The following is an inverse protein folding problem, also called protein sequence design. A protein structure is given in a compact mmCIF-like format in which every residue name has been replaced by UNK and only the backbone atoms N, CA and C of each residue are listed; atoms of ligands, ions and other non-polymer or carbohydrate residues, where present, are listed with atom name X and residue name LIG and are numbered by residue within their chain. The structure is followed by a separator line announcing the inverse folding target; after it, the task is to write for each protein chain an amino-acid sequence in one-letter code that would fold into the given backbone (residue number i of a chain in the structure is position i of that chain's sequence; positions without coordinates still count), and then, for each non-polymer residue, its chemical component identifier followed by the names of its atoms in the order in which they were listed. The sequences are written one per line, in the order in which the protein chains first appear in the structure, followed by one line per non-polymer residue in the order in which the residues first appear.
data_IF_893043384927
#
_entry.id   IF_893043384927
#
_cell.length_a   1.000
_cell.length_b   1.000
_cell.length_c   1.000
_cell.angle_alpha   90.00
_cell.angle_beta   90.00
_cell.angle_gamma   90.00
#
_symmetry.space_group_name_H-M   'P 1'
#
loop_
_entity.id
_entity.type
_entity.pdbx_description
1 polymer ?
#
# COMPACT_ATOMS: atom_id res chain seq x y z
N UNK A 1 -24.70 47.66 -12.98
CA UNK A 1 -23.56 47.68 -11.63
C UNK A 1 -23.13 46.36 -11.68
N UNK A 2 -21.90 46.36 -12.19
CA UNK A 2 -21.52 45.80 -12.24
C UNK A 2 -20.38 44.99 -11.20
N UNK A 3 -20.90 44.19 -10.63
CA UNK A 3 -20.20 43.59 -9.21
C UNK A 3 -19.01 42.71 -9.56
N UNK A 4 -18.11 43.22 -9.76
CA UNK A 4 -16.84 42.42 -9.72
C UNK A 4 -16.22 41.66 -8.76
N UNK A 5 -16.77 40.72 -8.51
CA UNK A 5 -16.47 39.31 -7.65
C UNK A 5 -15.20 38.46 -8.46
N UNK A 6 -14.11 39.54 -7.99
CA UNK A 6 -12.51 39.36 -7.86
C UNK A 6 -12.21 37.68 -6.60
N UNK A 7 -12.04 36.73 -6.96
CA UNK A 7 -12.13 35.72 -5.78
C UNK A 7 -10.48 36.06 -6.03
N UNK A 8 -9.79 36.04 -4.94
CA UNK A 8 -8.40 36.31 -4.66
C UNK A 8 -8.31 34.64 -4.03
N UNK A 9 -8.29 33.55 -5.15
CA UNK A 9 -7.45 32.38 -4.94
C UNK A 9 -6.33 32.29 -4.48
N UNK A 10 -5.93 32.51 -3.09
CA UNK A 10 -4.41 32.37 -2.37
C UNK A 10 -3.99 31.23 -2.82
N UNK A 11 -3.49 30.91 -3.53
CA UNK A 11 -2.64 29.75 -3.86
C UNK A 11 -1.80 29.17 -2.64
N UNK A 12 -2.36 28.47 -1.69
CA UNK A 12 -1.33 28.12 -0.43
C UNK A 12 -1.53 26.98 -0.75
N UNK A 13 0.47 26.92 -0.97
CA UNK A 13 1.53 25.70 -1.10
C UNK A 13 1.28 24.52 0.01
N UNK A 14 0.90 23.20 -0.84
CA UNK A 14 0.67 22.31 -0.27
C UNK A 14 1.70 21.80 0.73
N UNK A 15 1.09 21.04 2.35
CA UNK A 15 2.52 21.42 3.47
C UNK A 15 2.76 19.91 3.32
N UNK A 16 1.98 19.09 3.18
CA UNK A 16 1.65 17.63 3.08
C UNK A 16 3.16 16.85 2.02
N UNK A 17 3.83 16.44 2.60
CA UNK A 17 5.39 15.45 1.89
C UNK A 17 5.09 13.90 1.40
N UNK A 18 5.19 13.22 0.58
CA UNK A 18 5.65 11.90 0.16
C UNK A 18 6.97 11.58 0.61
N UNK A 19 7.41 10.76 1.66
CA UNK A 19 8.40 10.56 2.20
C UNK A 19 8.72 8.81 2.14
N UNK A 20 10.35 8.02 2.13
CA UNK A 20 10.45 7.23 1.77
C UNK A 20 10.94 6.88 3.59
N UNK A 21 9.74 5.60 4.04
CA UNK A 21 9.29 5.16 5.00
C UNK A 21 10.42 4.82 5.60
N UNK A 22 11.95 3.74 5.08
CA UNK A 22 13.08 3.60 5.07
C UNK A 22 13.80 4.34 5.53
N UNK A 23 13.79 6.19 5.31
CA UNK A 23 14.90 6.97 5.27
C UNK A 23 13.90 8.13 5.60
N UNK A 24 13.79 8.00 6.52
CA UNK A 24 12.70 9.12 7.63
C UNK A 24 14.10 9.52 7.98
N UNK A 25 14.37 10.81 8.25
CA UNK A 25 15.16 11.56 8.93
C UNK A 25 14.46 11.82 10.76
N UNK A 26 15.10 12.04 11.55
CA UNK A 26 14.84 12.17 13.07
C UNK A 26 13.33 12.92 13.33
N UNK A 27 13.63 14.01 12.32
CA UNK A 27 12.22 14.95 12.63
C UNK A 27 10.79 14.26 11.67
N UNK A 28 11.23 13.77 10.55
CA UNK A 28 10.32 13.25 9.81
C UNK A 28 9.48 11.83 10.82
N UNK A 29 10.18 10.58 11.48
CA UNK A 29 10.35 9.70 12.37
C UNK A 29 9.38 9.93 13.11
N UNK A 30 10.02 11.79 13.98
CA UNK A 30 9.30 11.74 15.45
C UNK A 30 7.48 12.21 14.93
N UNK A 31 7.99 12.78 13.92
CA UNK A 31 6.21 13.59 13.29
C UNK A 31 5.58 12.14 13.11
N UNK A 32 5.84 11.66 12.28
CA UNK A 32 4.92 10.31 12.20
C UNK A 32 4.89 9.22 13.26
N UNK A 33 5.74 9.36 14.51
CA UNK A 33 5.05 8.98 15.57
C UNK A 33 4.39 9.35 16.46
N UNK A 34 4.55 10.85 16.43
CA UNK A 34 3.14 11.65 17.37
C UNK A 34 1.77 11.18 16.36
N UNK A 35 2.29 11.41 15.06
CA UNK A 35 0.60 11.45 14.04
C UNK A 35 0.10 9.78 14.53
N UNK A 36 0.82 9.04 14.63
CA UNK A 36 0.70 7.35 15.05
C UNK A 36 -0.16 7.34 16.21
N UNK A 37 0.83 8.02 17.22
CA UNK A 37 0.20 8.09 18.98
C UNK A 37 -1.09 8.65 19.34
N UNK A 38 -1.34 9.93 18.28
CA UNK A 38 -2.25 10.61 18.31
C UNK A 38 -3.96 10.03 17.47
N UNK A 39 -3.23 8.71 16.53
CA UNK A 39 -4.71 8.07 16.09
C UNK A 39 -4.55 6.72 17.10
N UNK A 40 -4.27 6.67 17.79
CA UNK A 40 -3.75 5.61 19.56
C UNK A 40 -3.05 4.61 18.39
N UNK A 41 -2.30 4.27 17.90
CA UNK A 41 -1.61 3.40 17.19
C UNK A 41 -2.37 2.53 15.77
N UNK A 42 -3.40 3.27 15.12
CA UNK A 42 -4.17 3.08 14.02
C UNK A 42 -2.79 3.69 12.78
N UNK A 43 -2.75 2.83 11.83
CA UNK A 43 -2.04 3.20 10.97
C UNK A 43 -3.18 2.54 9.28
N UNK A 44 -3.02 3.33 8.37
CA UNK A 44 -3.59 2.97 6.92
C UNK A 44 -2.63 2.11 6.12
N UNK A 45 -2.41 1.55 5.44
CA UNK A 45 -1.37 0.62 4.78
C UNK A 45 -2.27 -0.06 3.70
N UNK A 46 -1.51 0.87 2.16
CA UNK A 46 -2.45 0.20 1.06
C UNK A 46 -1.05 -0.56 0.25
N UNK A 47 -1.95 -1.20 -0.28
CA UNK A 47 -0.64 -2.51 -1.43
C UNK A 47 -0.68 -2.33 -2.69
N UNK A 48 0.15 -2.26 -3.22
CA UNK A 48 0.16 -1.61 -4.68
C UNK A 48 -0.97 -0.95 -5.47
N UNK A 49 -1.25 0.23 -4.77
CA UNK A 49 -2.94 1.19 -4.94
C UNK A 49 -3.49 1.14 -6.44
N UNK A 50 -1.68 1.72 -7.30
CA UNK A 50 -2.03 1.67 -8.73
C UNK A 50 -1.01 0.45 -9.27
N UNK A 51 -2.03 -0.77 -9.23
CA UNK A 51 -0.90 -1.53 -9.79
C UNK A 51 -1.26 -1.72 -11.70
N UNK A 52 -0.25 -1.09 -12.40
CA UNK A 52 -0.38 -1.16 -13.99
C UNK A 52 -0.47 -2.90 -14.95
N UNK A 53 -0.49 -3.42 -13.82
CA UNK A 53 -0.49 -4.97 -14.97
C UNK A 53 -2.02 -5.52 -15.28
N UNK A 54 -2.72 -4.59 -14.68
CA UNK A 54 -3.76 -4.50 -15.31
C UNK A 54 -4.09 -3.90 -16.92
N UNK A 55 -2.71 -3.43 -17.70
CA UNK A 55 -2.99 -2.90 -19.01
C UNK A 55 -2.27 -4.20 -20.17
N UNK A 56 -2.04 -5.39 -19.29
CA UNK A 56 -1.77 -6.97 -20.31
C UNK A 56 -2.78 -7.51 -20.33
N UNK A 57 -4.27 -6.97 -20.37
CA UNK A 57 -4.86 -8.25 -20.65
C UNK A 57 -5.71 -8.31 -22.05
N UNK A 58 -5.08 -9.26 -22.45
CA UNK A 58 -4.90 -9.44 -24.37
C UNK A 58 -6.99 -8.78 -24.27
N UNK A 59 -7.80 -9.42 -23.38
CA UNK A 59 -9.28 -9.11 -23.92
C UNK A 59 -9.27 -7.92 -23.03
N UNK A 60 -10.52 -6.74 -24.30
CA UNK A 60 -10.54 -5.60 -24.51
C UNK A 60 -12.08 -4.97 -23.03
N UNK A 61 -12.50 -6.20 -22.79
CA UNK A 61 -13.57 -6.03 -21.51
C UNK A 61 -12.62 -6.14 -20.44
N UNK A 62 -11.96 -6.72 -19.91
CA UNK A 62 -10.68 -6.76 -18.96
C UNK A 62 -9.96 -5.53 -18.56
N UNK A 63 -9.49 -4.92 -19.91
CA UNK A 63 -8.70 -3.59 -19.83
C UNK A 63 -9.75 -2.67 -19.47
N UNK A 64 -10.81 -2.55 -19.85
CA UNK A 64 -12.01 -1.77 -19.85
C UNK A 64 -12.62 -1.75 -18.28
N UNK A 65 -12.58 -3.00 -17.72
CA UNK A 65 -13.19 -3.11 -16.39
C UNK A 65 -12.08 -2.52 -15.42
N UNK A 66 -10.76 -3.15 -15.36
CA UNK A 66 -9.56 -2.89 -14.72
C UNK A 66 -9.05 -1.19 -14.99
N UNK A 67 -9.14 -0.35 -16.00
CA UNK A 67 -9.71 1.05 -16.31
C UNK A 67 -10.36 1.57 -15.05
N UNK A 68 -11.17 1.19 -15.20
CA UNK A 68 -12.49 1.59 -14.36
C UNK A 68 -12.31 1.48 -12.85
N UNK A 69 -11.84 0.24 -12.42
CA UNK A 69 -11.13 0.01 -10.92
C UNK A 69 -10.38 1.08 -10.38
N UNK A 70 -8.66 1.09 -11.78
CA UNK A 70 -7.85 2.16 -11.01
C UNK A 70 -8.79 4.09 -11.13
N UNK A 71 -9.46 3.65 -11.54
CA UNK A 71 -10.09 5.05 -11.55
C UNK A 71 -10.88 5.28 -10.36
N UNK A 72 -11.44 3.96 -9.67
CA UNK A 72 -12.38 4.59 -8.32
C UNK A 72 -11.43 4.29 -7.37
N UNK A 73 -9.90 3.83 -7.38
CA UNK A 73 -9.36 3.41 -6.36
C UNK A 73 -8.31 4.73 -6.01
N UNK A 74 -8.31 5.39 -7.39
CA UNK A 74 -7.28 7.08 -7.59
C UNK A 74 -8.36 7.85 -6.75
N UNK A 75 -9.79 7.97 -6.93
CA UNK A 75 -10.57 9.03 -6.44
C UNK A 75 -11.22 8.17 -4.96
N UNK A 76 -10.49 7.01 -4.86
CA UNK A 76 -10.43 6.81 -2.95
C UNK A 76 -9.59 7.53 -2.27
N UNK A 77 -8.68 7.08 -2.68
CA UNK A 77 -7.07 7.79 -2.22
C UNK A 77 -7.08 9.41 -2.20
N UNK A 78 -7.54 10.13 -3.83
CA UNK A 78 -7.87 11.45 -3.47
C UNK A 78 -8.79 11.74 -1.66
N UNK A 79 -10.05 11.28 -2.42
CA UNK A 79 -10.48 11.79 -0.83
C UNK A 79 -10.01 11.39 0.69
N UNK A 80 -9.24 10.29 0.87
CA UNK A 80 -8.34 10.49 1.84
C UNK A 80 -7.12 11.11 2.21
N UNK A 81 -6.62 11.89 1.09
CA UNK A 81 -5.57 12.59 1.11
C UNK A 81 -6.12 14.15 0.87
N UNK A 82 -7.51 14.10 0.70
CA UNK A 82 -7.88 15.88 1.14
C UNK A 82 -9.02 15.78 2.45
N UNK A 83 -8.73 15.03 3.06
CA UNK A 83 -9.36 14.84 4.11
C UNK A 83 -8.41 15.44 5.39
N UNK A 84 -8.79 15.98 6.47
CA UNK A 84 -8.40 16.81 7.56
C UNK A 84 -7.03 15.79 8.54
N UNK A 85 -5.64 16.16 8.38
CA UNK A 85 -5.07 15.09 9.19
C UNK A 85 -5.32 14.98 10.53
N UNK A 86 -6.29 15.55 11.33
CA UNK A 86 -6.71 15.20 12.58
C UNK A 86 -7.46 14.10 12.61
N UNK A 87 -8.28 13.33 10.98
CA UNK A 87 -9.43 12.42 11.15
C UNK A 87 -8.67 11.56 10.05
N UNK A 88 -7.95 11.63 10.25
CA UNK A 88 -6.36 10.56 8.82
C UNK A 88 -5.88 10.08 9.83
N UNK A 89 -5.41 8.61 10.00
CA UNK A 89 -4.46 7.99 10.69
C UNK A 89 -3.02 7.97 9.19
N UNK A 90 -2.09 7.98 9.91
CA UNK A 90 -0.79 7.71 8.74
C UNK A 90 -1.06 6.68 7.51
N UNK A 91 -0.81 7.85 6.44
CA UNK A 91 -1.23 6.92 5.05
C UNK A 91 0.57 6.24 4.70
N UNK A 92 0.48 4.98 4.68
CA UNK A 92 1.63 4.17 4.43
C UNK A 92 1.92 3.10 2.96
N UNK A 93 2.21 3.44 1.49
CA UNK A 93 1.80 2.94 0.58
C UNK A 93 2.48 1.57 0.20
N UNK A 94 2.52 0.66 -0.06
CA UNK A 94 3.43 -0.19 -0.33
C UNK A 94 3.59 -0.04 -1.95
N UNK A 95 4.57 -0.02 -2.64
CA UNK A 95 4.82 0.40 -3.99
C UNK A 95 5.40 -0.15 -4.91
N UNK A 96 4.62 -1.11 -6.06
CA UNK A 96 5.99 -1.70 -6.77
C UNK A 96 6.19 -1.13 -7.56
N UNK A 97 7.73 -1.42 -7.50
CA UNK A 97 9.12 -0.78 -8.67
C UNK A 97 9.03 -1.61 -9.47
N UNK A 98 8.63 -1.36 -10.65
CA UNK A 98 8.38 -2.10 -11.89
C UNK A 98 9.77 -2.83 -12.72
N UNK A 99 10.81 -2.14 -12.17
CA UNK A 99 12.03 -2.55 -13.02
C UNK A 99 12.90 -3.07 -12.17
N UNK A 100 12.79 -3.19 -10.65
CA UNK A 100 13.62 -4.42 -9.71
C UNK A 100 13.98 -5.72 -10.19
N UNK A 101 12.85 -6.11 -10.63
CA UNK A 101 12.67 -7.79 -10.82
C UNK A 101 13.63 -7.85 -12.77
N UNK A 102 14.07 -7.26 -13.14
CA UNK A 102 15.10 -7.27 -13.52
C UNK A 102 16.69 -7.14 -13.36
N UNK A 103 16.94 -7.33 -12.28
CA UNK A 103 18.04 -6.88 -11.17
C UNK A 103 18.17 -8.18 -10.19
N UNK A 104 17.25 -8.67 -9.74
CA UNK A 104 17.28 -9.89 -8.96
C UNK A 104 17.94 -11.39 -9.33
N UNK A 105 17.63 -11.26 -10.79
CA UNK A 105 18.51 -12.06 -11.30
C UNK A 105 19.92 -12.02 -11.93
N UNK A 106 20.43 -11.47 -11.49
CA UNK A 106 21.78 -11.00 -11.27
C UNK A 106 22.52 -10.76 -10.09
N UNK A 107 23.34 -11.57 -9.52
CA UNK A 107 24.09 -11.42 -8.17
C UNK A 107 25.09 -10.33 -8.80
N UNK A 108 24.81 -9.09 -8.68
CA UNK A 108 25.72 -7.98 -9.10
C UNK A 108 25.88 -6.98 -7.65
N UNK A 109 26.97 -7.30 -6.94
CA UNK A 109 26.65 -6.33 -6.01
C UNK A 109 27.61 -5.21 -6.48
N UNK A 110 27.12 -4.54 -7.36
CA UNK A 110 28.03 -2.86 -7.95
C UNK A 110 27.18 -1.95 -8.21
N UNK A 111 27.38 -0.62 -8.40
CA UNK A 111 27.18 0.30 -8.73
C UNK A 111 25.78 0.39 -9.34
N UNK A 112 25.68 -0.54 -10.45
CA UNK A 112 24.39 -0.54 -11.00
C UNK A 112 23.20 -0.49 -9.57
N UNK A 113 23.40 -1.27 -9.05
CA UNK A 113 22.28 -1.51 -8.10
C UNK A 113 21.47 -0.02 -7.21
N UNK A 114 23.10 0.56 -7.30
CA UNK A 114 22.70 2.45 -6.94
C UNK A 114 22.33 3.05 -7.54
N UNK A 115 22.47 2.91 -8.82
CA UNK A 115 21.98 3.60 -10.19
C UNK A 115 20.80 3.55 -10.60
N UNK A 116 20.08 1.72 -10.42
CA UNK A 116 18.98 1.62 -10.49
C UNK A 116 17.58 2.20 -9.11
N UNK A 117 18.39 2.47 -8.07
CA UNK A 117 17.97 2.63 -6.85
C UNK A 117 17.37 3.78 -7.15
N UNK A 118 18.25 4.88 -7.44
CA UNK A 118 18.05 6.41 -8.02
C UNK A 118 17.27 6.54 -9.16
N UNK A 119 17.12 5.22 -10.14
CA UNK A 119 16.05 5.33 -11.13
C UNK A 119 14.55 4.69 -10.99
N UNK A 120 14.71 4.58 -9.50
CA UNK A 120 13.30 3.89 -9.03
C UNK A 120 12.83 5.00 -7.76
N UNK A 121 13.59 6.16 -7.17
CA UNK A 121 13.78 7.49 -6.59
C UNK A 121 13.41 8.18 -7.55
N UNK A 122 14.12 8.37 -8.78
CA UNK A 122 13.07 9.38 -9.58
C UNK A 122 12.21 9.08 -10.57
N UNK A 123 11.42 7.75 -10.09
CA UNK A 123 10.08 7.47 -10.39
C UNK A 123 8.92 7.91 -9.19
N UNK A 124 9.59 7.70 -8.19
CA UNK A 124 8.87 8.10 -6.81
C UNK A 124 8.56 9.66 -7.11
N UNK A 125 9.60 10.58 -7.61
CA UNK A 125 9.54 11.62 -8.21
C UNK A 125 8.09 11.64 -9.28
N UNK A 126 7.96 10.54 -10.18
CA UNK A 126 6.60 10.19 -11.05
C UNK A 126 6.06 10.33 -10.42
N UNK A 127 5.80 9.16 -9.14
CA UNK A 127 4.45 8.93 -8.24
C UNK A 127 4.48 10.77 -7.80
N UNK A 128 5.45 11.49 -7.42
CA UNK A 128 5.10 12.90 -7.24
C UNK A 128 4.53 13.19 -7.88
N UNK A 129 4.79 13.61 -9.51
CA UNK A 129 4.31 14.02 -10.59
C UNK A 129 2.79 13.69 -10.61
N UNK A 130 2.45 12.22 -10.66
CA UNK A 130 1.47 11.79 -10.86
C UNK A 130 0.31 12.69 -9.30
N UNK A 131 0.74 12.42 -8.12
CA UNK A 131 0.22 12.89 -7.21
C UNK A 131 0.02 14.39 -7.45
N UNK A 132 0.78 15.48 -7.64
CA UNK A 132 0.81 16.56 -8.28
C UNK A 132 0.01 17.18 -9.23
N UNK A 133 -0.43 15.79 -10.24
CA UNK A 133 -1.31 15.87 -11.76
C UNK A 133 -2.95 15.81 -10.80
N UNK A 134 -2.79 14.54 -9.76
CA UNK A 134 -3.58 14.50 -8.62
C UNK A 134 -4.68 15.89 -8.16
N UNK A 135 -3.70 16.83 -7.95
CA UNK A 135 -3.90 18.19 -7.43
C UNK A 135 -4.08 17.70 -5.94
N UNK A 136 -3.19 17.08 -5.45
CA UNK A 136 -2.27 16.72 -4.23
C UNK A 136 -2.88 17.85 -3.23
N UNK A 137 -3.82 18.45 -3.02
CA UNK A 137 -3.87 19.41 -2.11
C UNK A 137 -4.73 18.74 -0.87
N UNK A 138 -3.99 17.46 -0.17
CA UNK A 138 -3.51 17.31 1.16
C UNK A 138 -2.73 18.27 1.93
N UNK A 139 -3.73 19.31 2.50
CA UNK A 139 -3.00 20.79 3.38
C UNK A 139 -2.50 20.63 4.50
N UNK A 140 -2.52 18.90 4.75
CA UNK A 140 -1.19 18.90 6.33
C UNK A 140 -0.65 17.24 6.11
N UNK A 141 -1.05 16.18 5.24
CA UNK A 141 -0.73 15.12 5.51
C UNK A 141 0.51 14.55 4.80
N UNK A 142 1.51 13.79 4.95
CA UNK A 142 2.64 13.37 4.71
C UNK A 142 1.99 11.65 4.00
N UNK A 143 2.44 11.32 2.91
CA UNK A 143 2.68 9.64 2.74
C UNK A 143 3.74 9.48 2.75
N UNK A 144 3.85 8.01 3.27
CA UNK A 144 4.71 7.57 3.75
C UNK A 144 4.97 5.87 2.53
N UNK A 145 6.14 5.87 1.55
CA UNK A 145 6.29 4.99 0.80
C UNK A 145 7.00 3.85 1.10
N UNK A 146 6.57 2.79 0.98
CA UNK A 146 7.42 1.57 1.12
C UNK A 146 7.41 0.76 0.17
N UNK A 147 8.73 1.30 -0.58
CA UNK A 147 9.47 0.15 -2.04
C UNK A 147 8.99 -1.14 -1.88
N UNK A 148 8.18 -2.10 -3.10
CA UNK A 148 8.85 -3.36 -2.91
C UNK A 148 8.72 -3.43 -4.36
N UNK A 149 8.78 -4.86 -4.66
CA UNK A 149 9.32 -5.48 -5.61
C UNK A 149 8.16 -5.57 -6.64
N UNK A 150 7.91 -5.43 -8.15
CA UNK A 150 7.20 -5.58 -9.15
C UNK A 150 6.20 -6.44 -9.02
N UNK A 151 5.86 -7.59 -8.88
CA UNK A 151 5.18 -8.71 -8.79
C UNK A 151 5.07 -9.11 -7.17
N UNK A 152 5.37 -8.50 -6.32
CA UNK A 152 5.60 -8.95 -4.85
C UNK A 152 5.23 -8.06 -4.20
N UNK A 153 4.68 -8.15 -2.87
CA UNK A 153 4.06 -6.90 -1.67
C UNK A 153 5.94 -6.93 -0.65
N UNK A 154 6.65 -7.78 -1.24
CA UNK A 154 7.93 -7.44 -0.53
C UNK A 154 8.21 -6.48 -0.10
N UNK A 155 8.68 -6.25 1.01
CA UNK A 155 9.32 -4.73 0.96
C UNK A 155 10.71 -4.93 0.50
N UNK A 156 11.40 -3.57 -0.07
CA UNK A 156 12.97 -3.78 -0.28
C UNK A 156 13.66 -2.90 0.14
N UNK A 157 14.40 -3.28 1.31
CA UNK A 157 15.39 -2.45 2.02
C UNK A 157 16.75 -2.50 1.36
N UNK A 158 17.57 -1.33 1.35
CA UNK A 158 18.80 -1.20 0.33
C UNK A 158 19.77 -2.28 1.36
N UNK A 159 19.25 -2.52 3.00
CA UNK A 159 20.41 -3.33 3.10
C UNK A 159 20.23 -4.91 3.50
N UNK A 160 19.03 -5.48 3.50
CA UNK A 160 18.71 -6.63 3.91
C UNK A 160 19.10 -7.64 2.44
N UNK A 161 19.48 -8.64 3.06
CA UNK A 161 20.10 -10.17 3.08
C UNK A 161 19.37 -10.85 2.09
N UNK A 162 17.76 -10.65 2.45
CA UNK A 162 16.97 -11.97 1.85
C UNK A 162 15.45 -10.57 2.60
N UNK A 163 14.33 -11.41 1.73
CA UNK A 163 12.85 -11.20 2.13
C UNK A 163 12.43 -11.29 3.16
N UNK A 164 12.62 -12.33 4.19
CA UNK A 164 12.45 -12.23 5.45
C UNK A 164 13.23 -11.40 6.34
N UNK A 165 14.27 -10.83 6.31
CA UNK A 165 14.74 -9.78 7.10
C UNK A 165 13.83 -8.20 6.94
N UNK A 166 13.61 -8.24 5.23
CA UNK A 166 12.61 -7.51 4.79
C UNK A 166 11.46 -7.23 5.77
N UNK A 167 10.40 -7.86 5.83
CA UNK A 167 9.21 -7.82 6.51
C UNK A 167 9.61 -8.02 8.38
N UNK A 168 10.70 -8.69 8.68
CA UNK A 168 11.28 -8.40 10.07
C UNK A 168 11.44 -6.83 10.41
N UNK A 169 12.32 -6.48 9.82
CA UNK A 169 12.85 -5.13 9.96
C UNK A 169 11.29 -3.83 9.77
N UNK A 170 10.22 -4.18 8.41
CA UNK A 170 9.26 -3.19 8.47
C UNK A 170 8.13 -3.40 9.74
N UNK A 171 8.02 -4.78 10.32
CA UNK A 171 7.54 -5.28 11.33
C UNK A 171 8.30 -4.28 12.59
N UNK A 172 9.04 -4.09 12.52
CA UNK A 172 9.87 -3.61 14.19
C UNK A 172 9.81 -2.20 13.94
N UNK A 173 9.81 -1.86 12.68
CA UNK A 173 9.73 -0.25 12.51
C UNK A 173 8.37 0.25 12.83
N UNK A 174 7.67 -0.35 12.42
CA UNK A 174 5.80 -0.48 13.07
C UNK A 174 5.97 -0.55 14.30
N UNK A 175 6.02 -1.41 15.41
CA UNK A 175 6.27 -1.77 16.40
C UNK A 175 6.68 -0.38 17.13
N UNK A 176 7.95 0.06 16.64
CA UNK A 176 9.01 1.44 17.02
C UNK A 176 8.41 2.79 17.30
N UNK A 177 7.59 3.10 16.06
CA UNK A 177 5.99 4.12 15.87
C UNK A 177 5.31 4.04 16.70
N UNK A 178 4.83 2.73 17.70
CA UNK A 178 3.81 2.30 18.37
C UNK A 178 2.47 2.13 17.97
N UNK A 179 2.65 1.14 16.55
CA UNK A 179 1.85 1.09 15.63
C UNK A 179 1.15 -0.14 16.68
N UNK A 180 -0.25 -0.53 16.12
CA UNK A 180 -1.38 -1.59 16.92
C UNK A 180 -1.91 -1.60 16.53
N UNK A 181 -2.72 -1.46 15.21
CA UNK A 181 -3.96 -1.66 14.64
C UNK A 181 -3.51 -1.01 13.14
N UNK A 182 -3.55 -1.39 11.97
CA UNK A 182 -3.80 -1.18 10.35
C UNK A 182 -4.94 -1.82 9.90
N UNK A 183 -5.43 -0.48 9.56
CA UNK A 183 -6.03 -0.72 8.37
C UNK A 183 -5.48 -0.80 6.96
N UNK A 184 -5.88 -1.83 6.41
CA UNK A 184 -4.76 -2.84 5.58
C UNK A 184 -6.08 -2.34 3.54
N UNK A 185 -5.60 -1.67 2.81
CA UNK A 185 -6.37 -1.89 1.72
C UNK A 185 -5.61 -1.92 0.23
N UNK A 186 -6.28 -1.93 -0.43
CA UNK A 186 -4.70 -2.14 -2.01
C UNK A 186 -5.66 -2.98 -2.85
N UNK A 187 -4.81 -3.22 -3.89
CA UNK A 187 -5.61 -3.87 -5.34
C UNK A 187 -5.02 -5.44 -5.33
N UNK A 188 -5.65 -6.27 -5.96
CA UNK A 188 -5.14 -7.91 -6.22
C UNK A 188 -5.34 -8.36 -4.55
N UNK A 189 -6.54 -8.27 -4.09
CA UNK A 189 -7.11 -9.73 -2.70
C UNK A 189 -8.04 -10.37 -3.61
N UNK A 190 -8.02 -11.70 -3.69
CA UNK A 190 -8.63 -12.63 -4.04
C UNK A 190 -8.28 -13.76 -3.31
N UNK A 191 -9.74 -14.89 -3.26
CA UNK A 191 -9.56 -15.99 -2.55
C UNK A 191 -9.10 -17.17 -3.74
N UNK A 192 -8.20 -18.27 -3.16
CA UNK A 192 -7.93 -19.17 -4.12
C UNK A 192 -10.04 -19.63 -4.84
N UNK A 193 -9.74 -20.49 -5.74
CA UNK A 193 -11.09 -20.83 -5.87
C UNK A 193 -11.43 -22.09 -5.25
N UNK A 194 -12.59 -22.34 -4.79
CA UNK A 194 -13.19 -23.68 -4.39
C UNK A 194 -12.55 -24.64 -4.33
N UNK A 195 -12.37 -25.19 -6.16
CA UNK A 195 -11.54 -26.50 -6.20
C UNK A 195 -10.31 -26.05 -5.25
N UNK A 196 -9.41 -25.52 -5.55
CA UNK A 196 -8.49 -25.20 -5.08
C UNK A 196 -8.28 -25.38 -3.52
N UNK A 197 -8.83 -24.61 -2.87
CA UNK A 197 -9.37 -24.77 -1.39
C UNK A 197 -9.63 -26.02 -0.96
N UNK A 198 -10.72 -27.05 -1.76
CA UNK A 198 -11.34 -28.07 -0.99
C UNK A 198 -10.00 -29.19 -1.59
N UNK A 199 -8.93 -28.88 -2.39
CA UNK A 199 -7.72 -29.72 -2.56
C UNK A 199 -6.63 -29.67 -1.59
N UNK A 200 -6.56 -28.44 -1.26
CA UNK A 200 -5.65 -28.01 0.06
C UNK A 200 -5.78 -27.84 1.17
N UNK A 201 -7.01 -28.62 1.13
CA UNK A 201 -7.72 -27.95 2.69
C UNK A 201 -7.03 -28.51 3.83
N UNK A 202 -6.34 -29.24 4.05
CA UNK A 202 -5.50 -30.24 5.19
C UNK A 202 -4.59 -28.92 5.23
N UNK A 203 -3.31 -28.33 4.62
CA UNK A 203 -2.82 -27.28 4.52
C UNK A 203 -3.16 -26.44 5.68
N UNK A 204 -4.00 -25.93 5.09
CA UNK A 204 -5.34 -24.71 5.95
C UNK A 204 -5.89 -24.73 7.36
N UNK A 205 -6.20 -26.06 7.55
CA UNK A 205 -6.93 -26.50 9.15
C UNK A 205 -6.12 -26.55 10.05
N UNK A 206 -6.53 -25.39 11.17
CA UNK A 206 -5.66 -26.16 12.01
C UNK A 206 -6.26 -27.01 13.01
N UNK A 207 -5.14 -27.26 14.45
CA UNK A 207 -5.50 -28.70 14.79
C UNK A 207 -6.57 -28.96 15.24
N UNK A 208 -7.46 -27.71 15.31
CA UNK A 208 -8.55 -27.77 15.94
C UNK A 208 -9.90 -27.82 15.19
N UNK A 209 -9.63 -28.04 13.41
CA UNK A 209 -10.54 -28.56 12.78
C UNK A 209 -11.07 -27.21 12.22
N UNK A 210 -10.47 -25.87 12.76
CA UNK A 210 -10.87 -24.69 12.06
C UNK A 210 -10.28 -23.61 11.08
N UNK A 211 -10.92 -23.25 9.95
CA UNK A 211 -10.46 -22.91 8.68
C UNK A 211 -9.89 -21.20 8.65
N UNK A 212 -8.73 -21.16 9.15
CA UNK A 212 -8.33 -19.92 8.95
C UNK A 212 -7.93 -19.10 7.06
N UNK A 213 -9.39 -18.62 7.09
CA UNK A 213 -9.81 -18.07 5.60
C UNK A 213 -8.46 -16.71 5.63
N UNK A 214 -8.14 -16.55 7.06
CA UNK A 214 -7.20 -15.29 6.44
C UNK A 214 -5.73 -16.14 5.40
N UNK A 215 -5.54 -17.24 5.92
CA UNK A 215 -4.71 -18.06 4.72
C UNK A 215 -4.88 -18.21 3.69
N UNK A 216 -6.21 -17.90 3.26
CA UNK A 216 -6.75 -18.10 1.81
C UNK A 216 -6.40 -16.78 1.28
N UNK A 217 -6.14 -15.92 1.89
CA UNK A 217 -5.82 -14.59 1.38
C UNK A 217 -5.00 -14.62 0.56
N UNK A 218 -5.04 -14.49 -1.07
CA UNK A 218 -4.48 -14.50 -2.43
C UNK A 218 -3.64 -12.94 -2.54
N UNK A 219 -2.76 -13.16 -3.67
CA UNK A 219 -2.77 -11.67 -4.24
C UNK A 219 -1.26 -10.74 -3.20
N UNK A 220 -1.49 -9.88 -3.70
CA UNK A 220 -0.34 -9.23 -2.62
C UNK A 220 -0.90 -8.60 -1.79
N UNK A 221 -1.91 -8.24 -1.67
CA UNK A 221 -2.84 -7.69 -0.25
C UNK A 221 -2.70 -8.79 0.60
N UNK A 222 -2.86 -10.07 -0.18
CA UNK A 222 -3.34 -11.21 0.88
C UNK A 222 -2.05 -11.89 1.82
N UNK A 223 -0.90 -11.32 0.52
CA UNK A 223 0.33 -12.23 1.44
C UNK A 223 0.86 -11.00 2.21
N UNK A 224 0.78 -9.68 2.27
CA UNK A 224 0.88 -8.79 2.97
C UNK A 224 -0.22 -8.71 4.06
N UNK A 225 -1.14 -9.13 4.40
CA UNK A 225 -2.21 -9.42 5.70
C UNK A 225 -1.61 -10.93 6.25
N UNK A 226 -1.21 -11.74 5.73
CA UNK A 226 -0.28 -13.25 6.58
C UNK A 226 1.08 -12.30 6.92
N UNK A 227 2.05 -11.73 6.48
CA UNK A 227 3.13 -11.07 7.18
C UNK A 227 3.21 -10.31 8.27
N UNK A 228 1.67 -9.76 8.49
CA UNK A 228 0.92 -8.42 9.65
C UNK A 228 0.19 -9.24 10.60
N UNK A 229 -0.61 -9.84 10.10
CA UNK A 229 -1.62 -10.66 11.21
C UNK A 229 -0.93 -11.00 12.49
N UNK A 230 0.33 -11.22 12.84
CA UNK A 230 0.52 -12.28 13.82
C UNK A 230 1.36 -11.07 14.89
N UNK A 231 1.18 -9.88 14.44
CA UNK A 231 1.83 -8.65 15.06
C UNK A 231 0.92 -7.65 15.01
N UNK A 232 -0.34 -7.24 14.73
CA UNK A 232 -0.87 -6.23 14.75
C UNK A 232 -2.37 -6.26 14.06
N UNK A 233 -3.32 -5.37 15.19
CA UNK A 233 -4.77 -6.01 14.93
C UNK A 233 -4.89 -5.54 13.41
N UNK A 234 -5.59 -6.36 12.08
CA UNK A 234 -6.03 -6.14 11.04
C UNK A 234 -7.05 -6.10 11.18
N UNK A 235 -7.72 -4.96 9.68
CA UNK A 235 -8.74 -4.73 9.49
C UNK A 235 -9.19 -4.12 7.73
N UNK A 236 -9.70 -5.02 7.36
CA UNK A 236 -9.40 -4.64 5.73
C UNK A 236 -10.39 -3.39 5.29
N UNK A 237 -9.64 -2.52 4.69
CA UNK A 237 -10.07 -1.74 3.75
C UNK A 237 -11.73 -1.70 3.15
N UNK A 238 -12.08 -0.47 3.15
CA UNK A 238 -13.34 -0.86 1.95
C UNK A 238 -12.76 -0.46 0.42
N UNK A 239 -11.55 -0.08 0.60
CA UNK A 239 -10.64 0.09 -0.56
C UNK A 239 -9.58 -0.60 -0.74
N UNK A 240 -10.36 -2.00 -1.14
CA UNK A 240 -10.06 -3.69 -1.69
C UNK A 240 -10.38 -3.80 -2.39
N UNK A 241 -9.80 -3.87 -3.39
CA UNK A 241 -10.69 -4.78 -4.65
C UNK A 241 -12.19 -5.38 -4.38
N UNK A 242 -12.84 -5.39 -5.19
CA UNK A 242 -14.14 -5.75 -4.49
C UNK A 242 -14.78 -7.16 -4.59
N UNK A 243 -14.18 -7.28 -5.80
CA UNK A 243 -14.50 -9.08 -5.75
C UNK A 243 -14.03 -10.20 -4.99
N UNK A 244 -12.78 -9.62 -4.02
CA UNK A 244 -12.31 -11.10 -3.47
C UNK A 244 -13.16 -10.39 -1.99
N UNK A 245 -13.16 -9.42 -1.70
CA UNK A 245 -14.23 -8.54 -0.15
C UNK A 245 -15.61 -9.14 -0.28
N UNK A 246 -16.02 -9.35 -1.33
CA UNK A 246 -17.42 -10.12 -1.31
C UNK A 246 -17.55 -11.32 -0.70
N UNK A 247 -16.87 -12.19 -1.64
CA UNK A 247 -16.47 -13.59 -1.32
C UNK A 247 -15.83 -13.43 0.29
N UNK A 248 -14.94 -12.65 0.73
CA UNK A 248 -14.47 -13.33 2.18
C UNK A 248 -15.62 -12.85 2.96
N UNK A 249 -16.00 -11.73 2.97
CA UNK A 249 -17.06 -10.94 3.78
C UNK A 249 -18.52 -12.39 3.94
N UNK A 250 -18.52 -12.82 2.74
CA UNK A 250 -19.72 -13.93 2.72
C UNK A 250 -18.77 -15.20 3.33
N UNK A 251 -17.99 -15.86 3.58
CA UNK A 251 -17.14 -16.85 3.92
C UNK A 251 -16.80 -16.47 5.92
N UNK A 252 -16.62 -15.05 6.21
CA UNK A 252 -16.53 -14.91 7.73
C UNK A 252 -17.95 -14.90 8.00
N UNK A 253 -18.84 -14.97 7.55
CA UNK A 253 -20.24 -14.76 8.41
C UNK A 253 -21.09 -16.00 8.82
N UNK A 254 -20.23 -17.04 8.05
CA UNK A 254 -20.36 -18.39 8.18
C UNK A 254 -19.32 -18.93 9.20
#
# INVERSE_FOLDING_TARGET
METGFKSEMRETEPKGKILSFFELDKEEENNLKEEVKRHNGLVRIFVHPNFEEYAGYEDKQQQIQSAKKLRQMDRALQRILESSSDKLPPVIILHAINEIWNLTKYDVKTDKMVQDYKLATEKLEKMGDWMNDVKYNSRDNNIYIVPTKSCSPDPVLLCAHNEKEAWGEMIDELKSLGVKKILIGGAELYTPDKIYMEENMSEYTEQDGTIDVMKYLGGCLGYTVHQLRENFDLELSTLTYPEGRQEIKKQWQD
#
